data_IF_011980609329
#
_entry.id   IF_011980609329
#
_cell.length_a   1.000
_cell.length_b   1.000
_cell.length_c   1.000
_cell.angle_alpha   90.00
_cell.angle_beta   90.00
_cell.angle_gamma   90.00
#
_symmetry.space_group_name_H-M   'P 1'
#
loop_
_entity.id
_entity.type
_entity.pdbx_description
1 polymer ?
#
# COMPACT_ATOMS: atom_id res chain seq x y z
N UNK A 1 3.13 -9.62 10.54
CA UNK A 1 3.57 -8.87 11.93
C UNK A 1 3.10 -8.73 13.06
N UNK A 2 2.88 -8.52 14.31
CA UNK A 2 2.30 -8.30 15.49
C UNK A 2 2.90 -7.22 16.47
N UNK A 3 2.91 -6.31 16.85
CA UNK A 3 3.23 -4.88 17.72
C UNK A 3 4.51 -4.89 17.55
N UNK A 4 5.05 -4.82 16.50
CA UNK A 4 6.63 -4.24 15.78
C UNK A 4 6.78 -3.23 16.30
N UNK A 5 8.10 -2.67 16.29
CA UNK A 5 8.25 -0.95 16.90
C UNK A 5 8.52 -0.44 15.66
N UNK A 6 8.63 -1.10 14.54
CA UNK A 6 9.08 -0.67 12.67
C UNK A 6 8.25 -0.84 11.63
N UNK A 7 8.83 -1.17 10.45
CA UNK A 7 8.19 -1.81 9.81
C UNK A 7 7.34 -3.24 9.75
N UNK A 8 6.14 -3.79 9.67
CA UNK A 8 5.95 -4.59 9.85
C UNK A 8 6.69 -5.58 8.89
N UNK A 9 6.49 -6.13 7.69
CA UNK A 9 7.14 -6.73 6.76
C UNK A 9 7.86 -6.19 5.55
N UNK A 10 9.11 -6.41 5.15
CA UNK A 10 9.86 -5.71 4.30
C UNK A 10 10.09 -6.60 3.03
N UNK A 11 9.94 -5.78 2.10
CA UNK A 11 10.50 -6.90 0.57
C UNK A 11 11.43 -5.72 -0.06
N UNK A 12 12.84 -5.84 0.22
CA UNK A 12 13.77 -4.87 -0.28
C UNK A 12 14.49 -5.76 -1.59
N UNK A 13 14.15 -5.52 -2.80
CA UNK A 13 15.03 -6.38 -3.90
C UNK A 13 14.42 -7.74 -3.71
N UNK A 14 15.03 -8.34 -4.84
CA UNK A 14 14.80 -9.99 -5.33
C UNK A 14 13.57 -10.44 -5.93
N UNK A 15 12.83 -11.61 -6.03
CA UNK A 15 11.84 -11.97 -6.68
C UNK A 15 10.70 -12.71 -5.68
N UNK A 16 10.82 -12.43 -4.22
CA UNK A 16 10.15 -13.15 -3.62
C UNK A 16 8.79 -13.09 -3.30
N UNK A 17 7.63 -13.41 -3.47
CA UNK A 17 5.97 -13.20 -3.63
C UNK A 17 5.35 -13.55 -2.21
N UNK A 18 5.02 -12.68 -1.56
CA UNK A 18 4.22 -12.49 -0.50
C UNK A 18 3.02 -12.72 -0.41
N UNK A 19 2.07 -14.73 0.06
CA UNK A 19 0.46 -14.11 -0.11
C UNK A 19 0.28 -14.39 1.34
N UNK A 20 -0.85 -13.78 1.63
CA UNK A 20 -1.48 -13.97 2.51
C UNK A 20 -0.58 -13.90 4.13
N UNK A 21 -1.11 -12.22 3.77
CA UNK A 21 0.25 -11.62 4.63
C UNK A 21 -1.17 -11.07 5.62
N UNK A 22 -0.45 -10.01 7.00
CA UNK A 22 -1.52 -9.89 8.19
C UNK A 22 -0.25 -8.90 8.91
N UNK A 23 -0.32 -7.64 8.97
CA UNK A 23 0.79 -7.07 9.79
C UNK A 23 -0.50 -6.21 10.47
N UNK A 24 -0.41 -6.08 12.08
CA UNK A 24 -1.03 -5.51 13.02
C UNK A 24 -0.45 -4.62 14.33
N UNK A 25 -0.05 -3.49 14.25
CA UNK A 25 0.54 -2.82 15.00
C UNK A 25 1.83 -2.53 15.05
N UNK A 26 2.37 -2.66 13.14
CA UNK A 26 3.27 -1.63 12.73
C UNK A 26 3.58 -0.63 13.49
N UNK A 27 4.94 -0.23 14.38
CA UNK A 27 4.99 1.16 15.08
C UNK A 27 5.91 2.00 13.75
N UNK A 28 5.94 1.81 12.03
CA UNK A 28 6.15 2.53 11.30
C UNK A 28 5.36 1.84 10.17
N UNK A 29 5.61 1.57 8.64
CA UNK A 29 5.36 1.56 7.67
C UNK A 29 4.50 -0.49 7.92
N UNK A 30 3.11 -0.58 7.46
CA UNK A 30 2.79 -1.82 7.77
C UNK A 30 3.15 -2.77 7.07
N UNK A 31 3.34 -2.46 5.74
CA UNK A 31 4.18 -3.26 4.59
C UNK A 31 4.81 -2.49 4.01
N UNK A 32 6.44 -2.32 3.91
CA UNK A 32 7.49 -1.91 2.76
C UNK A 32 7.86 -2.56 2.13
N UNK A 33 7.94 -2.10 0.46
CA UNK A 33 8.99 -2.90 -0.39
C UNK A 33 9.51 -1.66 -1.37
N UNK A 34 11.04 -1.96 -1.77
CA UNK A 34 12.03 -1.39 -2.37
C UNK A 34 13.13 -2.14 -3.07
N UNK A 35 13.97 -0.98 -3.32
CA UNK A 35 15.77 -1.80 -3.67
C UNK A 35 14.88 -2.50 -5.14
N UNK A 36 13.93 -2.46 -6.29
CA UNK A 36 14.07 -3.12 -7.41
C UNK A 36 13.43 -4.56 -6.85
N UNK A 37 12.27 -4.32 -5.64
CA UNK A 37 11.63 -5.90 -5.70
C UNK A 37 10.79 -6.48 -6.71
N UNK A 38 11.09 -7.52 -7.25
CA UNK A 38 10.15 -7.79 -8.50
C UNK A 38 9.04 -8.93 -7.87
N UNK A 39 9.29 -8.70 -6.73
CA UNK A 39 7.98 -10.21 -6.44
C UNK A 39 6.04 -9.36 -6.89
N UNK A 40 5.50 -10.34 -6.40
CA UNK A 40 3.73 -10.16 -6.25
C UNK A 40 3.13 -10.88 -4.28
N UNK A 41 2.53 -9.48 -4.79
CA UNK A 41 1.23 -9.76 -3.38
C UNK A 41 0.13 -9.76 -3.87
N UNK A 42 -0.54 -11.11 -2.92
CA UNK A 42 -2.37 -11.11 -2.73
C UNK A 42 -2.49 -11.43 -0.99
N UNK A 43 -3.75 -11.21 -1.02
CA UNK A 43 -4.30 -11.34 0.29
C UNK A 43 -3.79 -10.65 1.59
N UNK A 44 -3.18 -9.30 1.47
CA UNK A 44 -2.68 -8.83 2.83
C UNK A 44 -3.90 -8.06 3.60
N UNK A 45 -3.76 -8.17 4.91
CA UNK A 45 -4.70 -7.81 5.58
C UNK A 45 -3.89 -6.87 6.86
N UNK A 46 -4.11 -5.40 6.81
CA UNK A 46 -3.39 -4.51 7.59
C UNK A 46 -4.09 -3.61 8.58
N UNK A 47 -3.86 -3.52 9.78
CA UNK A 47 -4.56 -2.62 10.86
C UNK A 47 -3.51 -2.35 11.58
N UNK A 48 -3.95 -1.20 12.61
CA UNK A 48 -3.60 -0.65 13.64
C UNK A 48 -1.92 -0.09 13.28
N UNK A 49 -1.53 0.03 12.27
CA UNK A 49 -0.28 0.40 11.39
C UNK A 49 -0.36 2.14 11.80
N UNK A 50 1.24 2.28 12.12
CA UNK A 50 1.32 3.83 12.98
C UNK A 50 1.71 4.42 11.92
N UNK A 51 2.44 4.46 10.89
CA UNK A 51 2.63 5.47 9.40
C UNK A 51 1.52 4.49 8.25
N UNK A 52 2.45 4.23 6.75
CA UNK A 52 1.69 4.15 5.68
C UNK A 52 0.61 2.78 6.15
N UNK A 53 -0.30 2.56 5.76
CA UNK A 53 -0.73 0.72 5.82
C UNK A 53 0.42 0.15 4.42
N UNK A 54 0.83 0.80 3.26
CA UNK A 54 1.51 -0.13 2.44
C UNK A 54 2.58 1.35 2.29
N UNK A 55 3.85 0.96 2.30
CA UNK A 55 5.10 2.27 1.30
C UNK A 55 5.06 0.99 0.24
N UNK A 56 5.28 2.12 -1.32
CA UNK A 56 5.74 1.26 -1.95
C UNK A 56 6.83 2.41 -2.53
N UNK A 57 8.09 2.07 -2.98
CA UNK A 57 9.15 2.44 -3.17
C UNK A 57 10.00 2.15 -4.15
N UNK A 58 10.67 2.20 -5.07
CA UNK A 58 12.03 2.01 -5.64
C UNK A 58 13.42 1.88 -5.40
N UNK A 59 14.18 3.07 -4.39
CA UNK A 59 15.10 3.59 -3.96
C UNK A 59 15.34 4.62 -3.76
N UNK A 60 15.91 4.80 -2.37
CA UNK A 60 16.15 6.01 -1.49
C UNK A 60 16.87 6.90 -1.74
N UNK A 61 18.10 6.58 -2.66
CA UNK A 61 19.36 7.16 -3.00
C UNK A 61 19.27 7.57 -4.36
N UNK A 62 18.82 6.84 -5.39
CA UNK A 62 18.04 7.03 -7.10
C UNK A 62 16.63 6.20 -7.28
N UNK A 63 15.89 7.14 -7.42
CA UNK A 63 14.65 6.89 -7.51
C UNK A 63 14.25 6.24 -9.02
N UNK A 64 15.39 6.30 -9.87
CA UNK A 64 15.99 5.54 -11.06
C UNK A 64 16.29 4.57 -11.35
N UNK A 65 16.64 4.04 -10.08
CA UNK A 65 17.78 2.75 -9.95
C UNK A 65 17.14 1.46 -10.62
N UNK A 66 18.20 0.80 -11.28
CA UNK A 66 17.45 -0.50 -12.01
C UNK A 66 17.96 -1.38 -10.98
N UNK A 67 17.22 -2.66 -10.82
CA UNK A 67 15.75 -3.11 -11.77
C UNK A 67 15.06 -2.28 -11.09
N UNK A 68 14.03 -1.53 -11.21
CA UNK A 68 12.81 -0.58 -11.04
C UNK A 68 12.00 -1.61 -10.33
N UNK A 69 11.19 -1.13 -8.96
CA UNK A 69 10.25 -2.14 -8.35
C UNK A 69 9.01 -2.59 -9.38
N UNK A 70 9.11 -3.44 -9.37
CA UNK A 70 7.58 -4.00 -10.24
C UNK A 70 6.78 -5.34 -10.06
N UNK A 71 5.81 -4.86 -9.56
CA UNK A 71 4.37 -6.03 -9.08
C UNK A 71 3.54 -5.62 -9.03
N UNK A 72 2.66 -7.02 -9.14
CA UNK A 72 1.27 -6.94 -9.35
C UNK A 72 1.01 -7.42 -7.45
N UNK A 73 -0.02 -6.21 -7.50
CA UNK A 73 -0.72 -6.69 -5.95
C UNK A 73 -2.30 -6.75 -5.75
N UNK A 74 -2.76 -7.59 -5.20
CA UNK A 74 -4.17 -8.02 -5.10
C UNK A 74 -4.66 -8.25 -3.94
N UNK A 75 -6.28 -7.63 -3.41
CA UNK A 75 -6.82 -8.31 -2.50
C UNK A 75 -6.08 -8.03 -1.12
N UNK A 76 -6.27 -6.35 -0.86
CA UNK A 76 -5.52 -5.95 0.15
C UNK A 76 -6.36 -5.38 0.76
N UNK A 77 -6.61 -5.50 2.26
CA UNK A 77 -7.57 -4.39 3.30
C UNK A 77 -6.71 -3.57 4.29
N UNK A 78 -6.83 -2.21 4.51
CA UNK A 78 -5.78 -1.46 5.20
C UNK A 78 -7.07 -0.31 6.41
N UNK A 79 -7.12 -1.35 7.51
CA UNK A 79 -7.85 -0.65 8.14
C UNK A 79 -7.08 0.49 9.29
N UNK A 80 -7.82 2.30 9.02
CA UNK A 80 -7.14 2.62 9.73
C UNK A 80 -7.14 3.13 11.31
N UNK A 81 -6.91 4.08 11.74
CA UNK A 81 -6.19 5.34 11.09
C UNK A 81 -5.03 4.77 10.96
N UNK A 82 -3.82 5.14 9.50
CA UNK A 82 -2.81 5.20 9.18
C UNK A 82 -2.46 6.84 8.59
N UNK A 83 -1.40 7.16 9.59
CA UNK A 83 -0.88 8.70 9.08
C UNK A 83 -0.51 8.94 7.83
N UNK A 84 0.33 8.13 7.08
CA UNK A 84 0.73 8.54 6.25
C UNK A 84 -0.07 7.88 4.81
N UNK A 85 -1.75 7.61 4.77
CA UNK A 85 -1.92 6.91 3.71
C UNK A 85 -2.23 5.99 3.94
N UNK A 86 -3.24 4.79 3.29
CA UNK A 86 -3.64 3.40 2.54
C UNK A 86 -2.24 3.16 2.10
N UNK A 87 -1.14 4.21 0.97
CA UNK A 87 -0.33 3.90 0.53
C UNK A 87 0.89 4.96 0.48
N UNK A 88 1.26 4.97 0.43
CA UNK A 88 2.88 6.07 0.39
C UNK A 88 3.50 5.62 -0.76
N UNK A 89 3.67 6.53 -1.62
CA UNK A 89 4.54 6.27 -2.90
C UNK A 89 5.43 6.75 -3.08
N UNK A 90 6.67 6.57 -2.66
CA UNK A 90 8.03 7.60 -2.62
C UNK A 90 9.32 6.99 -2.80
N UNK A 91 10.03 7.86 -3.01
CA UNK A 91 11.15 7.56 -3.87
C UNK A 91 12.17 6.71 -5.07
N UNK A 92 10.81 7.66 -5.77
CA UNK A 92 10.90 6.98 -6.98
C UNK A 92 9.92 5.58 -7.27
N UNK A 93 8.75 5.35 -6.66
CA UNK A 93 8.03 4.84 -6.04
C UNK A 93 7.37 3.68 -7.75
N UNK A 94 7.73 2.65 -7.62
CA UNK A 94 7.91 2.20 -9.32
C UNK A 94 6.96 2.17 -9.96
N UNK A 95 6.72 0.46 -10.60
CA UNK A 95 5.90 0.27 -11.52
C UNK A 95 4.87 -0.52 -11.55
N UNK A 96 3.53 -0.46 -10.90
CA UNK A 96 2.74 -1.65 -10.11
C UNK A 96 1.49 -1.32 -10.13
N UNK A 97 0.78 -2.43 -9.86
CA UNK A 97 -0.68 -2.33 -10.11
C UNK A 97 -1.12 -3.20 -8.79
N UNK A 98 -2.35 -2.28 -8.17
CA UNK A 98 -3.27 -2.57 -7.25
C UNK A 98 -4.74 -3.17 -7.42
N UNK A 99 -5.15 -4.42 -7.75
CA UNK A 99 -6.35 -4.80 -7.85
C UNK A 99 -6.91 -5.31 -6.43
N UNK A 100 -8.58 -5.10 -6.13
CA UNK A 100 -8.95 -5.05 -5.25
C UNK A 100 -8.55 -4.75 -3.94
N UNK A 101 -8.97 -3.44 -3.83
CA UNK A 101 -7.99 -2.64 -2.81
C UNK A 101 -9.03 -1.87 -1.75
N UNK A 102 -9.45 -2.52 -0.55
CA UNK A 102 -10.16 -2.10 0.47
C UNK A 102 -9.71 -1.65 1.69
N UNK A 103 -10.59 -0.40 2.09
CA UNK A 103 -10.01 0.35 2.98
C UNK A 103 -11.10 1.34 3.94
N UNK A 104 -10.17 1.25 5.63
CA UNK A 104 -11.63 1.64 6.31
C UNK A 104 -11.13 2.92 7.20
N UNK A 105 -11.34 3.61 7.48
CA UNK A 105 -11.37 4.54 8.69
C UNK A 105 -9.68 5.48 8.18
N UNK A 106 -9.59 5.58 7.44
CA UNK A 106 -8.55 6.16 6.16
C UNK A 106 -8.62 7.99 6.18
N UNK A 107 -7.83 8.61 5.82
CA UNK A 107 -8.34 9.88 6.04
C UNK A 107 -7.06 10.43 4.60
N UNK A 108 -6.52 9.47 4.40
CA UNK A 108 -5.73 9.39 2.78
C UNK A 108 -5.76 8.35 2.24
N UNK A 109 -5.82 8.17 0.96
CA UNK A 109 -5.96 6.87 0.08
C UNK A 109 -4.52 6.76 -0.17
N UNK A 110 -3.90 7.77 -1.43
CA UNK A 110 -2.43 7.04 -1.85
C UNK A 110 -2.15 9.20 -1.58
N UNK A 111 -0.55 8.99 -0.45
CA UNK A 111 0.17 9.85 -0.38
C UNK A 111 1.22 9.56 -1.43
N UNK A 112 1.61 10.83 -2.41
CA UNK A 112 2.31 10.92 -2.76
C UNK A 112 3.64 12.04 -2.86
N UNK A 113 5.07 11.67 -2.33
CA UNK A 113 6.23 12.42 -1.71
C UNK A 113 6.24 13.78 -2.77
N UNK A 114 5.67 14.99 -2.43
CA UNK A 114 5.82 16.03 -3.22
C UNK A 114 6.59 16.48 -3.91
N UNK A 115 7.79 16.53 -3.16
CA UNK A 115 9.19 16.87 -3.73
C UNK A 115 9.87 15.32 -4.05
N UNK A 116 9.40 14.56 -4.85
CA UNK A 116 9.53 13.21 -5.57
C UNK A 116 9.62 13.08 -7.18
N UNK A 117 10.41 13.81 -8.08
CA UNK A 117 10.04 14.05 -9.28
C UNK A 117 9.80 13.00 -10.22
N UNK A 118 10.82 11.35 -9.72
CA UNK A 118 10.60 10.54 -10.04
C UNK A 118 8.96 10.00 -10.02
N UNK A 119 8.74 9.87 -8.52
CA UNK A 119 7.13 9.29 -8.41
C UNK A 119 6.37 10.01 -9.56
N UNK A 120 6.94 11.25 -9.28
CA UNK A 120 5.04 12.21 -9.82
C UNK A 120 5.33 11.55 -11.82
N UNK A 121 6.94 11.35 -12.72
CA UNK A 121 6.93 10.87 -13.63
C UNK A 121 5.95 9.96 -13.93
N UNK A 122 6.19 8.74 -13.22
CA UNK A 122 5.48 7.44 -12.97
C UNK A 122 4.06 7.57 -13.14
N UNK A 123 3.61 7.96 -12.13
CA UNK A 123 2.16 8.22 -11.85
C UNK A 123 1.76 8.89 -13.24
N UNK A 124 1.75 9.87 -13.65
CA UNK A 124 1.93 10.53 -14.93
C UNK A 124 1.81 9.56 -16.63
N UNK A 125 2.84 8.75 -16.42
CA UNK A 125 2.84 7.64 -17.45
C UNK A 125 2.60 6.77 -17.11
N UNK A 126 1.61 6.26 -16.16
CA UNK A 126 0.52 4.78 -15.70
C UNK A 126 1.16 3.75 -15.20
N UNK A 127 2.14 3.99 -14.71
CA UNK A 127 2.97 3.17 -13.76
C UNK A 127 2.92 2.81 -12.88
N UNK A 128 1.80 3.75 -11.83
CA UNK A 128 1.08 3.59 -10.50
C UNK A 128 -0.81 3.07 -11.42
N UNK A 129 -1.39 2.09 -10.89
CA UNK A 129 -2.57 1.83 -11.11
C UNK A 129 -3.88 0.96 -10.37
N UNK A 130 -4.60 1.73 -9.66
CA UNK A 130 -5.28 0.65 -8.60
C UNK A 130 -6.13 0.81 -8.59
N UNK A 131 -6.60 -0.23 -9.23
CA UNK A 131 -8.47 -0.51 -10.16
C UNK A 131 -9.23 -1.96 -9.28
N UNK A 132 -10.36 -1.71 -8.63
CA UNK A 132 -10.67 -0.58 -8.22
C UNK A 132 -10.21 -0.48 -6.66
N UNK A 133 -10.51 1.04 -6.11
CA UNK A 133 -10.17 1.30 -4.28
C UNK A 133 -11.58 1.25 -3.74
N UNK A 134 -11.53 1.06 -2.39
CA UNK A 134 -12.93 1.42 -2.04
C UNK A 134 -12.55 1.99 -0.69
N UNK A 135 -13.66 3.29 -0.04
CA UNK A 135 -13.34 4.12 0.79
C UNK A 135 -14.30 3.86 1.73
N UNK A 136 -14.33 2.47 2.41
CA UNK A 136 -14.90 2.51 3.39
C UNK A 136 -15.25 3.41 4.86
N UNK A 137 -16.34 3.94 5.50
CA UNK A 137 -15.80 5.03 6.84
C UNK A 137 -15.15 5.97 6.93
N UNK A 138 -14.72 6.98 5.56
CA UNK A 138 -13.64 7.36 5.90
C UNK A 138 -13.52 8.54 6.73
N UNK A 139 -12.33 8.36 7.66
CA UNK A 139 -11.92 9.58 8.43
C UNK A 139 -12.17 10.90 7.89
N UNK A 140 -12.55 12.13 9.31
CA UNK A 140 -12.51 13.33 9.08
C UNK A 140 -11.39 14.40 8.27
N UNK A 141 -11.76 14.91 7.28
CA UNK A 141 -10.43 15.02 6.35
C UNK A 141 -10.24 14.46 5.31
N UNK A 142 -10.91 13.23 4.59
CA UNK A 142 -10.67 12.50 3.81
C UNK A 142 -10.19 12.73 2.31
N UNK A 143 -9.12 12.68 1.72
CA UNK A 143 -9.02 12.86 0.15
C UNK A 143 -8.16 11.94 -0.24
N UNK A 144 -8.58 11.37 -1.40
CA UNK A 144 -8.07 10.13 -2.65
C UNK A 144 -6.81 10.06 -2.35
N UNK A 145 -6.33 11.34 -2.59
CA UNK A 145 -5.06 11.16 -2.59
C UNK A 145 -4.41 13.20 -3.02
N UNK A 146 -3.17 13.27 -1.93
CA UNK A 146 -2.51 14.50 -2.13
C UNK A 146 -1.79 14.67 -3.32
N UNK A 147 -1.68 13.75 -4.60
CA UNK A 147 -1.21 14.19 -5.83
C UNK A 147 -1.41 15.26 -6.73
N UNK A 148 -0.95 16.41 -6.86
CA UNK A 148 -1.66 17.53 -7.40
C UNK A 148 -1.07 17.32 -8.67
N UNK A 149 -0.86 16.52 -9.43
CA UNK A 149 -0.30 16.36 -11.12
C UNK A 149 -1.40 15.94 -11.70
N UNK A 150 -1.46 16.13 -13.28
CA UNK A 150 -2.48 15.84 -13.89
C UNK A 150 -3.08 14.12 -14.44
N UNK A 151 -2.53 13.47 -14.29
CA UNK A 151 -3.19 12.31 -14.37
C UNK A 151 -3.40 11.75 -12.63
N UNK A 152 -4.86 11.69 -12.44
CA UNK A 152 -5.78 11.04 -11.06
C UNK A 152 -6.20 10.16 -11.47
N UNK A 153 -6.08 9.70 -12.97
CA UNK A 153 -6.73 8.17 -13.46
C UNK A 153 -6.42 7.10 -12.76
N UNK A 154 -4.99 7.28 -11.90
CA UNK A 154 -4.38 5.96 -11.37
C UNK A 154 -4.54 5.36 -10.04
N UNK A 155 -6.18 6.14 -9.54
CA UNK A 155 -6.99 5.61 -8.39
C UNK A 155 -8.13 5.46 -9.38
N UNK A 156 -8.75 4.22 -9.20
CA UNK A 156 -10.22 3.81 -10.02
C UNK A 156 -11.04 3.54 -8.46
N UNK A 157 -12.06 4.71 -7.90
CA UNK A 157 -13.20 4.29 -7.03
C UNK A 157 -13.97 3.15 -7.40
N UNK A 158 -14.17 2.14 -6.49
CA UNK A 158 -14.72 1.24 -7.11
C UNK A 158 -15.53 0.51 -5.71
N UNK A 159 -16.53 -0.45 -5.49
CA UNK A 159 -16.55 -1.46 -4.63
C UNK A 159 -15.66 -2.80 -4.06
N UNK A 160 -15.22 -3.18 -3.33
CA UNK A 160 -14.06 -4.50 -3.12
C UNK A 160 -14.36 -5.09 -1.91
N UNK A 161 -13.67 -6.02 -1.91
CA UNK A 161 -13.90 -7.31 -0.76
C UNK A 161 -12.55 -7.09 -0.28
N UNK A 162 -11.47 -6.31 -0.83
CA UNK A 162 -10.09 -6.51 0.13
C UNK A 162 -9.86 -7.33 0.07
N UNK A 163 -8.61 -8.02 1.41
CA UNK A 163 -8.47 -9.26 1.97
C UNK A 163 -9.60 -10.09 1.99
N UNK A 164 -10.52 -10.28 1.53
CA UNK A 164 -11.57 -10.88 1.56
C UNK A 164 -12.72 -10.52 2.17
N UNK A 165 -12.81 -9.88 3.21
CA UNK A 165 -13.73 -9.29 4.36
C UNK A 165 -13.99 -8.05 5.08
N UNK A 166 -13.78 -6.83 3.64
CA UNK A 166 -13.48 -5.82 4.35
C UNK A 166 -12.52 -5.12 5.17
N UNK A 167 -13.32 -4.86 6.14
CA UNK A 167 -12.61 -4.03 7.57
C UNK A 167 -12.38 -5.14 8.23
N UNK A 168 -13.26 -6.18 8.46
CA UNK A 168 -13.22 -7.68 9.51
C UNK A 168 -12.13 -8.50 9.39
N UNK A 169 -11.60 -9.00 10.00
CA UNK A 169 -10.44 -10.16 9.59
C UNK A 169 -11.12 -11.37 8.83
N UNK A 170 -10.41 -11.17 8.54
CA UNK A 170 -10.26 -12.48 6.72
C UNK A 170 -10.41 -13.87 7.66
N UNK A 171 -11.38 -14.29 6.69
CA UNK A 171 -11.72 -15.98 7.56
C UNK A 171 -10.51 -17.04 7.24
N UNK A 172 -9.47 -16.52 6.38
CA UNK A 172 -8.22 -17.04 6.00
C UNK A 172 -7.52 -17.08 6.86
N UNK A 173 -7.31 -15.91 7.77
CA UNK A 173 -6.50 -15.61 9.12
C UNK A 173 -6.95 -16.03 10.31
N UNK A 174 -7.64 -17.15 10.16
CA UNK A 174 -8.17 -17.63 11.44
C UNK A 174 -7.98 -18.71 11.83
N UNK A 175 -6.94 -19.11 13.26
CA UNK A 175 -7.00 -20.00 13.81
C UNK A 175 -5.01 -19.97 13.68
N UNK A 176 -4.52 -19.02 12.88
CA UNK A 176 -2.86 -18.63 13.31
C UNK A 176 -2.11 -17.33 13.11
N UNK A 177 -2.72 -16.40 13.54
CA UNK A 177 -2.53 -14.60 13.51
C UNK A 177 -2.60 -14.41 14.78
N UNK A 178 -1.99 -13.96 15.41
CA UNK A 178 -2.32 -13.13 16.49
C UNK A 178 -2.73 -11.55 16.44
N UNK A 179 -3.52 -10.97 17.10
CA UNK A 179 -4.46 -9.75 17.21
C UNK A 179 -5.78 -9.42 16.39
N UNK A 180 -6.14 -10.77 15.67
CA UNK A 180 -7.48 -10.78 15.06
C UNK A 180 -8.32 -11.20 15.71
#
# INVERSE_FOLDING_TARGET
SYQGGDDGIEFFGGTVSGDYLVSIGSGDDSIDFADGWQGNGSFWYIKDGAKAGIEGSNNGDDGNASPVTTTTLSNITVVGPVTEGALYFKEGGGSFTITNFYTDAIDLGVKVKDTDAEAAVRIENGDLSINPMQFDNPAAGFEITDYIGANQSFVVEGPTSGAGNGAAAPSWASGWTSGL
#
